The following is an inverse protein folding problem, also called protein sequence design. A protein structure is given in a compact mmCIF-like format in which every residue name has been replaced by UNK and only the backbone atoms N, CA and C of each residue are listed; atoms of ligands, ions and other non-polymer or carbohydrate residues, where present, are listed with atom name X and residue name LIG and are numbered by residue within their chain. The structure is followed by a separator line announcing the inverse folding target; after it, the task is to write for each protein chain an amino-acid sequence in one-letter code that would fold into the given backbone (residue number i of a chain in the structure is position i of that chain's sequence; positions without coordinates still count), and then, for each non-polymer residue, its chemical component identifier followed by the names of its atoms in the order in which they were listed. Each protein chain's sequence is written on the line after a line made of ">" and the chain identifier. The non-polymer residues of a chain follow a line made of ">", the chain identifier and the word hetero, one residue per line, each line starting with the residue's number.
data_IF_850444831483
#
_entry.id   IF_850444831483
#
_cell.length_a   1.000
_cell.length_b   1.000
_cell.length_c   1.000
_cell.angle_alpha   90.00
_cell.angle_beta   90.00
_cell.angle_gamma   90.00
#
_symmetry.space_group_name_H-M   'P 1'
#
loop_
_entity.id
_entity.type
_entity.pdbx_description
1 polymer ?
#
# COMPACT_ATOMS: atom_id res chain seq x y z
N UNK A 1 -11.25 8.03 17.19
CA UNK A 1 -10.23 7.05 18.61
C UNK A 1 -10.45 5.72 17.89
N UNK A 2 -10.39 5.24 16.86
CA UNK A 2 -10.32 3.88 16.80
C UNK A 2 -9.40 3.32 17.57
N UNK A 3 -10.48 2.68 17.99
CA UNK A 3 -9.08 1.74 19.32
C UNK A 3 -8.83 0.59 18.85
N UNK A 4 -7.66 0.23 19.50
CA UNK A 4 -6.40 -0.81 18.93
C UNK A 4 -7.35 -2.25 18.72
N UNK A 5 -8.64 -2.67 19.12
CA UNK A 5 -9.44 -3.77 19.23
C UNK A 5 -10.01 -3.62 16.97
N UNK A 6 -10.50 -2.45 16.59
CA UNK A 6 -11.03 -2.97 15.55
C UNK A 6 -9.57 -3.28 14.27
N UNK A 7 -8.48 -2.77 14.60
CA UNK A 7 -7.01 -2.95 13.95
C UNK A 7 -7.06 -4.34 14.05
N UNK A 8 -6.87 -5.33 15.17
CA UNK A 8 -6.83 -6.72 15.46
C UNK A 8 -8.16 -7.25 14.47
N UNK A 9 -9.27 -6.65 14.56
CA UNK A 9 -10.05 -7.52 13.60
C UNK A 9 -9.91 -7.57 12.20
N UNK A 10 -9.68 -6.41 11.85
CA UNK A 10 -8.94 -6.27 10.01
C UNK A 10 -8.17 -6.80 9.58
N UNK A 11 -6.92 -7.42 11.00
CA UNK A 11 -5.82 -8.60 10.64
C UNK A 11 -5.97 -9.52 10.76
N UNK A 12 -7.34 -10.41 11.33
CA UNK A 12 -7.51 -11.59 11.48
C UNK A 12 -8.97 -12.12 10.30
N UNK A 13 -9.45 -11.08 9.53
CA UNK A 13 -10.12 -10.66 8.25
C UNK A 13 -9.59 -11.01 7.07
N UNK A 14 -9.15 -12.59 6.39
CA UNK A 14 -8.86 -13.19 5.98
C UNK A 14 -9.31 -12.83 4.54
N UNK A 15 -10.38 -12.36 4.11
CA UNK A 15 -11.22 -11.87 2.67
C UNK A 15 -10.51 -10.83 2.75
N UNK A 16 -10.79 -9.49 3.59
CA UNK A 16 -10.31 -8.20 3.57
C UNK A 16 -9.05 -7.98 3.43
N UNK A 17 -7.89 -9.12 4.06
CA UNK A 17 -6.38 -8.85 4.04
C UNK A 17 -5.81 -9.36 2.28
N UNK A 18 -6.70 -10.31 1.65
CA UNK A 18 -6.60 -10.67 0.23
C UNK A 18 -7.04 -9.77 -0.54
N UNK A 19 -7.97 -8.86 -0.76
CA UNK A 19 -8.67 -7.50 -0.98
C UNK A 19 -7.47 -6.72 -1.01
N UNK A 20 -7.05 -6.30 -0.09
CA UNK A 20 -5.84 -5.67 0.11
C UNK A 20 -4.32 -5.82 -0.66
N UNK A 21 -4.47 -6.78 -0.30
CA UNK A 21 -3.11 -7.48 -1.44
C UNK A 21 -3.26 -7.81 -2.76
N UNK A 22 -4.64 -7.73 -3.46
CA UNK A 22 -4.83 -7.17 -4.50
C UNK A 22 -5.12 -5.98 -5.08
N UNK A 23 -5.59 -5.15 -4.02
CA UNK A 23 -5.33 -3.78 -4.67
C UNK A 23 -3.84 -3.20 -4.62
N UNK A 24 -2.94 -3.28 -3.78
CA UNK A 24 -1.37 -3.59 -3.74
C UNK A 24 -0.87 -3.62 -5.00
N UNK A 25 -1.22 -4.88 -6.03
CA UNK A 25 -0.34 -5.40 -6.52
C UNK A 25 -1.11 -4.86 -7.89
N UNK A 26 -2.29 -4.69 -8.02
CA UNK A 26 -2.63 -3.51 -9.51
C UNK A 26 -2.05 -2.36 -9.09
N UNK A 27 -1.83 -1.68 -7.92
CA UNK A 27 -1.09 -0.41 -7.90
C UNK A 27 0.08 -0.41 -8.18
N UNK A 28 0.89 -1.58 -7.53
CA UNK A 28 2.16 -1.74 -8.03
C UNK A 28 2.62 -1.51 -9.24
N UNK A 29 1.74 -2.94 -10.30
CA UNK A 29 1.50 -3.29 -11.81
C UNK A 29 1.42 -1.24 -12.45
N UNK A 30 0.37 -0.25 -11.43
CA UNK A 30 0.53 0.78 -12.33
C UNK A 30 1.60 1.97 -11.95
N UNK A 31 2.31 1.13 -10.97
CA UNK A 31 3.35 2.22 -11.15
C UNK A 31 4.53 1.70 -11.80
N UNK A 32 4.37 1.03 -12.33
CA UNK A 32 5.75 0.34 -13.15
C UNK A 32 5.03 0.83 -14.47
N UNK A 33 3.98 0.92 -14.40
CA UNK A 33 3.89 1.34 -15.99
C UNK A 33 3.35 2.86 -16.20
N UNK A 34 3.62 3.72 -15.28
CA UNK A 34 3.68 5.25 -15.11
C UNK A 34 4.74 5.90 -16.46
N UNK A 35 4.51 6.65 -16.82
CA UNK A 35 5.89 7.78 -17.60
C UNK A 35 6.49 8.07 -17.13
N UNK A 36 7.85 8.22 -17.12
CA UNK A 36 8.94 8.95 -16.42
C UNK A 36 8.63 10.33 -16.80
N UNK A 37 8.92 11.21 -15.49
CA UNK A 37 9.26 12.40 -15.42
C UNK A 37 10.16 12.76 -15.39
N UNK A 38 10.75 13.38 -15.99
CA UNK A 38 12.66 13.92 -15.85
C UNK A 38 12.58 14.99 -15.01
N UNK A 39 11.86 15.81 -14.53
CA UNK A 39 11.89 16.58 -13.37
C UNK A 39 11.83 15.79 -12.07
N UNK A 40 11.37 14.70 -11.96
CA UNK A 40 11.06 13.73 -10.45
C UNK A 40 11.70 12.37 -10.51
N UNK A 41 12.23 12.30 -11.81
CA UNK A 41 13.17 11.25 -11.40
C UNK A 41 14.30 10.56 -10.54
N UNK A 42 13.95 11.09 -9.53
CA UNK A 42 14.66 10.14 -8.24
C UNK A 42 13.71 9.39 -7.80
N UNK A 43 12.10 9.94 -7.72
CA UNK A 43 10.85 9.45 -6.94
C UNK A 43 10.37 8.82 -7.69
N UNK A 44 10.08 8.56 -9.23
CA UNK A 44 10.06 8.07 -10.36
C UNK A 44 10.63 6.37 -10.19
N UNK A 45 12.10 6.64 -9.90
CA UNK A 45 13.21 5.23 -10.01
C UNK A 45 12.50 4.73 -8.17
N UNK A 46 12.19 5.22 -7.16
CA UNK A 46 11.85 4.72 -5.64
C UNK A 46 10.35 4.21 -6.31
N UNK A 47 9.55 4.66 -6.66
CA UNK A 47 8.60 4.26 -6.84
C UNK A 47 8.05 2.59 -7.87
N UNK A 48 9.31 2.94 -8.73
CA UNK A 48 9.06 1.85 -9.88
C UNK A 48 10.15 0.73 -9.16
N UNK A 49 11.41 0.90 -9.06
CA UNK A 49 11.71 -0.09 -8.12
C UNK A 49 10.84 -0.52 -6.58
N UNK A 50 9.92 0.27 -6.19
CA UNK A 50 9.24 -0.66 -4.82
C UNK A 50 7.79 -1.42 -5.68
N UNK A 51 7.63 -1.38 -6.97
CA UNK A 51 6.55 -1.19 -7.59
C UNK A 51 6.96 -3.00 -7.98
N UNK A 52 8.36 -3.32 -8.36
CA UNK A 52 9.47 -4.49 -8.46
C UNK A 52 9.08 -5.20 -7.69
N UNK A 53 9.37 -4.73 -6.40
CA UNK A 53 9.20 -5.44 -4.86
C UNK A 53 7.91 -6.11 -4.46
N UNK A 54 7.58 -5.28 -4.71
CA UNK A 54 5.97 -5.67 -4.33
C UNK A 54 5.57 -6.63 -5.19
N UNK A 55 5.47 -6.89 -6.50
CA UNK A 55 5.19 -7.92 -7.60
C UNK A 55 5.76 -9.11 -7.23
N UNK A 56 7.22 -8.80 -6.74
CA UNK A 56 8.04 -10.32 -6.55
C UNK A 56 7.37 -10.46 -4.92
N UNK A 57 6.55 -10.25 -4.33
CA UNK A 57 5.96 -10.85 -3.36
C UNK A 57 7.02 -10.47 -2.14
N UNK A 58 7.91 -9.46 -1.87
CA UNK A 58 8.93 -9.19 -1.02
C UNK A 58 8.35 -7.95 -0.34
N UNK A 59 7.30 -7.57 -0.22
CA UNK A 59 7.05 -6.02 0.06
C UNK A 59 5.41 -6.11 0.54
N UNK A 60 4.43 -7.42 -0.23
CA UNK A 60 2.84 -7.24 -0.26
C UNK A 60 2.67 -6.96 1.15
N UNK A 61 3.09 -7.60 2.37
CA UNK A 61 2.90 -7.26 4.08
C UNK A 61 3.24 -6.49 4.02
N UNK A 62 4.28 -5.93 4.38
CA UNK A 62 4.54 -4.74 4.97
C UNK A 62 3.66 -3.61 4.22
N UNK A 63 3.12 -3.40 3.00
CA UNK A 63 2.72 -2.56 2.58
C UNK A 63 0.84 -2.19 2.71
N UNK A 64 0.42 -3.99 2.91
CA UNK A 64 -0.77 -4.50 3.69
C UNK A 64 -0.90 -4.09 5.29
N UNK A 65 0.06 -3.95 6.06
CA UNK A 65 0.50 -3.79 7.17
C UNK A 65 0.26 -1.75 7.76
N UNK A 66 1.10 -1.68 6.40
CA UNK A 66 1.26 -0.27 6.40
C UNK A 66 -0.15 0.56 6.53
N UNK A 67 -1.40 0.06 5.05
CA UNK A 67 -2.64 0.50 4.66
C UNK A 67 -3.27 0.28 6.25
N UNK A 68 -3.86 -0.94 6.91
CA UNK A 68 -3.95 -1.29 8.31
C UNK A 68 -3.43 0.01 9.34
N UNK A 69 -2.24 0.02 9.29
CA UNK A 69 -1.83 1.01 10.41
C UNK A 69 -2.05 2.48 10.01
N UNK A 70 -2.01 2.60 8.98
CA UNK A 70 -2.47 4.41 8.22
C UNK A 70 -3.61 5.12 8.48
N UNK A 71 -4.90 4.25 8.29
CA UNK A 71 -5.97 4.38 8.35
C UNK A 71 -6.42 3.57 9.56
N UNK A 72 -7.02 4.59 10.74
CA UNK A 72 -7.73 4.18 11.67
C UNK A 72 -9.18 4.06 11.18
N UNK A 73 -9.79 4.45 10.37
CA UNK A 73 -10.95 4.38 9.16
C UNK A 73 -10.98 3.63 8.65
N UNK A 74 -10.38 2.44 8.47
CA UNK A 74 -10.75 1.43 7.01
C UNK A 74 -12.04 0.48 7.60
N UNK A 75 -12.92 0.68 6.71
CA UNK A 75 -14.35 0.05 6.45
C UNK A 75 -13.81 -1.73 5.73
N UNK A 76 -14.41 -2.81 6.99
CA UNK A 76 -14.09 -3.36 6.44
C UNK A 76 -15.21 -3.97 4.84
N UNK A 77 -16.08 -3.29 4.99
CA UNK A 77 -17.01 -3.01 3.09
C UNK A 77 -16.42 -2.28 2.76
N UNK A 78 -15.26 -1.64 2.46
CA UNK A 78 -14.63 -0.84 1.24
C UNK A 78 -14.73 -1.46 -0.18
N UNK A 79 -14.68 -0.38 -0.43
CA UNK A 79 -14.73 -0.97 -2.04
C UNK A 79 -13.35 -1.55 -2.95
N UNK A 80 -13.31 -1.93 -3.88
CA UNK A 80 -11.97 -2.25 -4.36
C UNK A 80 -10.89 -0.87 -4.79
N UNK A 81 -11.79 -0.03 -5.71
CA UNK A 81 -11.71 1.25 -5.43
C UNK A 81 -10.70 2.23 -4.58
N UNK A 82 -11.44 2.15 -3.33
CA UNK A 82 -11.23 2.47 -2.27
C UNK A 82 -9.86 2.19 -1.95
N UNK A 83 -9.54 0.59 -1.60
CA UNK A 83 -8.35 0.27 -1.26
C UNK A 83 -7.37 0.35 -2.15
N UNK A 84 -7.61 0.58 -3.50
CA UNK A 84 -6.79 1.05 -4.66
C UNK A 84 -6.14 2.34 -4.05
N UNK A 85 -6.95 3.58 -4.15
CA UNK A 85 -6.96 4.61 -3.48
C UNK A 85 -5.59 4.60 -2.55
N UNK A 86 -6.30 4.04 -1.29
CA UNK A 86 -5.35 3.83 -0.24
C UNK A 86 -4.19 3.21 -0.36
N UNK A 87 -4.34 2.18 -1.26
CA UNK A 87 -2.89 1.43 -1.68
C UNK A 87 -1.65 2.56 -2.75
N UNK A 88 -2.16 3.53 -3.50
CA UNK A 88 -1.39 4.09 -4.25
C UNK A 88 -1.00 5.56 -3.34
N UNK A 89 -1.76 5.91 -1.65
CA UNK A 89 -1.32 6.88 -0.95
C UNK A 89 -0.38 6.48 -0.59
N UNK A 90 -0.44 4.94 0.07
CA UNK A 90 1.07 3.94 0.78
C UNK A 90 2.01 4.12 -0.41
N UNK A 91 1.77 3.64 -1.52
CA UNK A 91 2.98 3.88 -2.13
C UNK A 91 4.02 5.09 -2.54
N UNK A 92 2.91 6.43 -2.41
CA UNK A 92 3.87 7.60 -2.60
C UNK A 92 4.29 7.74 -1.37
N UNK A 93 3.80 7.62 0.22
CA UNK A 93 4.85 7.59 1.07
C UNK A 93 5.95 6.92 1.39
N UNK A 94 5.52 5.52 1.13
CA UNK A 94 7.19 4.61 1.19
C UNK A 94 7.47 5.20 -0.05
N UNK A 95 7.49 5.41 -1.37
CA UNK A 95 8.35 6.02 -2.23
C UNK A 95 8.85 7.51 -1.64
N UNK A 96 8.38 8.26 -1.04
CA UNK A 96 9.13 9.41 -0.40
C UNK A 96 9.72 9.09 0.78
N UNK A 97 9.93 7.58 1.58
CA UNK A 97 10.74 6.90 2.04
C UNK A 97 10.78 7.74 3.96
N UNK A 98 10.34 7.24 5.28
CA UNK A 98 11.34 7.17 5.82
C UNK A 98 10.18 5.80 6.58
N UNK A 99 10.94 4.54 6.73
CA UNK A 99 11.11 3.52 7.86
C UNK A 99 12.50 3.66 8.41
N UNK A 100 12.65 4.87 9.79
CA UNK A 100 13.24 4.72 10.98
C UNK A 100 12.57 4.78 12.19
N UNK A 101 12.11 3.16 12.63
CA UNK A 101 12.21 2.83 13.59
C UNK A 101 13.00 1.53 13.81
N UNK A 102 14.17 2.25 14.57
CA UNK A 102 14.99 2.28 15.98
C UNK A 102 16.16 2.32 15.64
#
# INVERSE_FOLDING_TARGET
>A
MGTFLEQAQLLDNEDFLKRIKIAIKKTATNVIGEIFDKNKESLFDKRHKLGTQVLNGNMTNIFADAIVSNNTDINLNSTDSDLEFMASSVFNDIAGVKITEQ
#
